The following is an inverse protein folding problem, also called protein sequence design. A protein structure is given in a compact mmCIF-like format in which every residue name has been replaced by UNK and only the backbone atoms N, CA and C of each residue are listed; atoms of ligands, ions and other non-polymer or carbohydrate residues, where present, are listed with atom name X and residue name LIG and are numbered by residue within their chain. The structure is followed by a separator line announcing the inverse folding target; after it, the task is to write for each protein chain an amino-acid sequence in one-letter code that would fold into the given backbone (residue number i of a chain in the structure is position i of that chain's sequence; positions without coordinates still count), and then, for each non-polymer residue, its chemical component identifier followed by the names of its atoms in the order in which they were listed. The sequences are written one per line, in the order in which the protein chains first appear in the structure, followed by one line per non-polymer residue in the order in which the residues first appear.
data_IF_819100802583
#
_entry.id   IF_819100802583
#
_cell.length_a   1.000
_cell.length_b   1.000
_cell.length_c   1.000
_cell.angle_alpha   90.00
_cell.angle_beta   90.00
_cell.angle_gamma   90.00
#
_symmetry.space_group_name_H-M   'P 1'
#
loop_
_entity.id
_entity.type
_entity.pdbx_description
1 polymer ?
#
# COMPACT_ATOMS: atom_id res chain seq x y z
N UNK A 1 21.34 2.32 1.80
CA UNK A 1 21.49 3.71 2.81
C UNK A 1 20.22 4.39 1.47
N UNK A 2 19.32 4.33 2.14
CA UNK A 2 18.03 5.17 1.84
C UNK A 2 16.45 5.48 2.46
N UNK A 3 16.62 6.00 4.10
CA UNK A 3 15.47 6.03 4.55
C UNK A 3 15.40 7.88 4.81
N UNK A 4 16.95 8.33 4.77
CA UNK A 4 16.33 9.97 5.32
C UNK A 4 16.13 11.09 3.88
N UNK A 5 16.58 10.38 2.82
CA UNK A 5 16.57 11.28 1.23
C UNK A 5 14.68 10.59 1.19
N UNK A 6 14.57 9.69 1.37
CA UNK A 6 12.86 9.27 1.01
C UNK A 6 11.93 10.19 1.91
N UNK A 7 12.54 10.66 3.22
CA UNK A 7 11.69 10.85 4.45
C UNK A 7 11.84 12.60 3.88
N UNK A 8 12.97 13.40 3.62
CA UNK A 8 12.98 14.64 3.42
C UNK A 8 11.57 14.96 2.56
N UNK A 9 12.02 14.27 1.13
CA UNK A 9 11.67 14.60 -0.07
C UNK A 9 9.94 14.27 0.04
N UNK A 10 9.45 13.47 1.06
CA UNK A 10 7.72 13.01 1.35
C UNK A 10 7.38 14.05 2.12
N UNK A 11 8.11 15.04 3.14
CA UNK A 11 8.26 15.79 4.14
C UNK A 11 7.50 17.06 3.00
N UNK A 12 8.53 17.11 2.17
CA UNK A 12 8.57 18.31 1.14
C UNK A 12 6.94 18.04 0.35
N UNK A 13 6.80 16.75 -0.21
CA UNK A 13 5.34 16.54 -0.88
C UNK A 13 4.05 16.80 -0.20
N UNK A 14 4.44 16.26 1.13
CA UNK A 14 2.86 16.65 2.33
C UNK A 14 2.74 17.64 2.40
N UNK A 15 4.21 18.97 2.66
CA UNK A 15 4.23 19.94 2.77
C UNK A 15 3.17 20.83 1.33
N UNK A 16 3.83 20.52 0.43
CA UNK A 16 3.39 21.24 -0.69
C UNK A 16 1.75 21.18 -1.36
N UNK A 17 1.29 19.82 -0.99
CA UNK A 17 0.11 19.34 -0.22
C UNK A 17 -1.34 19.56 0.57
N UNK A 18 -0.72 20.98 1.44
CA UNK A 18 -1.07 20.80 2.58
C UNK A 18 -1.74 20.30 3.71
N UNK A 19 -0.95 18.93 3.50
CA UNK A 19 -1.30 17.93 4.73
C UNK A 19 -0.37 18.33 5.74
N UNK A 20 -0.85 19.41 7.03
CA UNK A 20 0.09 19.63 7.68
C UNK A 20 -0.29 19.05 9.18
N UNK A 21 -1.94 18.06 9.12
CA UNK A 21 -1.96 17.89 10.78
C UNK A 21 -1.83 16.60 11.33
N UNK A 22 -1.25 15.82 10.21
CA UNK A 22 -0.74 14.74 10.67
C UNK A 22 1.12 13.76 9.38
N UNK A 23 1.35 14.46 8.92
CA UNK A 23 2.42 14.36 7.93
C UNK A 23 2.85 12.86 8.24
N UNK A 24 3.69 12.51 9.28
CA UNK A 24 4.19 11.55 9.74
C UNK A 24 3.14 9.98 9.36
N UNK A 25 1.60 10.05 9.59
CA UNK A 25 0.74 9.16 10.13
C UNK A 25 0.33 8.88 8.43
N UNK A 26 0.25 10.25 7.71
CA UNK A 26 0.03 10.02 5.95
C UNK A 26 1.18 9.60 5.70
N UNK A 27 2.75 9.89 5.73
CA UNK A 27 3.45 9.25 5.12
C UNK A 27 4.03 7.91 5.48
N UNK A 28 3.38 7.00 6.74
CA UNK A 28 3.54 6.06 7.02
C UNK A 28 2.78 5.41 6.26
N UNK A 29 0.81 5.51 6.10
CA UNK A 29 0.34 5.14 5.39
C UNK A 29 0.42 5.01 3.87
N UNK A 30 1.18 5.52 3.03
CA UNK A 30 1.53 6.02 1.98
C UNK A 30 2.57 4.98 1.84
N UNK A 31 4.11 4.93 2.70
CA UNK A 31 5.01 3.92 2.42
C UNK A 31 3.92 2.48 2.68
N UNK A 32 3.25 2.16 3.60
CA UNK A 32 2.53 0.93 3.62
C UNK A 32 1.52 0.21 2.56
N UNK A 33 1.15 1.33 2.09
CA UNK A 33 0.52 1.24 0.44
C UNK A 33 1.04 0.64 -0.39
N UNK A 34 2.37 1.43 -0.72
CA UNK A 34 3.47 0.93 -1.79
C UNK A 34 4.22 -0.43 -1.31
N UNK A 35 3.94 -0.65 0.01
CA UNK A 35 5.02 -2.12 0.36
C UNK A 35 4.11 -3.49 0.32
N UNK A 36 2.70 -2.74 0.93
CA UNK A 36 1.63 -3.99 -0.34
C UNK A 36 1.55 -4.14 -1.14
N UNK A 37 1.05 -2.81 -2.14
CA UNK A 37 1.19 -2.92 -3.52
C UNK A 37 2.32 -4.05 -4.04
N UNK A 38 3.77 -3.64 -3.77
CA UNK A 38 4.78 -4.77 -4.22
C UNK A 38 4.33 -6.17 -3.78
N UNK A 39 4.18 -6.54 -2.81
CA UNK A 39 3.71 -7.90 -2.22
C UNK A 39 2.72 -8.50 -2.84
N UNK A 40 1.21 -7.89 -3.19
CA UNK A 40 0.21 -8.21 -4.05
C UNK A 40 1.42 -8.60 -5.68
N UNK A 41 2.33 -7.86 -6.15
CA UNK A 41 2.22 -8.14 -7.58
C UNK A 41 3.61 -8.86 -7.31
N UNK A 42 3.81 -9.66 -6.43
CA UNK A 42 4.65 -10.75 -5.66
C UNK A 42 4.11 -12.14 -6.14
N UNK A 43 2.99 -12.12 -5.30
CA UNK A 43 2.11 -12.89 -4.70
C UNK A 43 1.11 -13.56 -5.60
N UNK A 44 0.34 -12.50 -7.00
CA UNK A 44 -0.12 -12.38 -8.11
C UNK A 44 0.98 -13.13 -9.07
N UNK A 45 2.00 -13.21 -8.71
CA UNK A 45 3.22 -13.59 -10.03
C UNK A 45 3.32 -15.32 -9.07
N UNK A 46 3.66 -15.42 -8.15
CA UNK A 46 3.48 -16.88 -7.31
C UNK A 46 2.00 -17.41 -7.80
N UNK A 47 0.52 -17.10 -7.32
CA UNK A 47 -0.29 -17.78 -7.61
C UNK A 47 -0.53 -17.86 -8.63
N UNK A 48 -0.35 -17.30 -10.03
CA UNK A 48 0.11 -17.46 -11.49
C UNK A 48 1.18 -18.63 -11.75
N UNK A 49 1.88 -18.87 -11.06
CA UNK A 49 2.86 -19.68 -11.12
C UNK A 49 2.54 -21.17 -11.11
N UNK A 50 1.75 -21.01 -9.92
CA UNK A 50 1.23 -22.27 -9.08
C UNK A 50 0.32 -23.01 -9.99
N UNK A 51 -0.68 -22.44 -10.26
CA UNK A 51 -1.99 -22.31 -10.90
C UNK A 51 -1.18 -22.98 -12.53
N UNK A 52 -0.45 -22.57 -12.98
CA UNK A 52 0.58 -22.96 -14.21
C UNK A 52 0.74 -24.49 -13.61
N UNK A 53 1.29 -24.66 -13.17
CA UNK A 53 1.65 -26.19 -12.53
C UNK A 53 0.90 -26.95 -11.93
N UNK A 54 -0.40 -26.57 -12.04
CA UNK A 54 -1.93 -27.04 -11.50
C UNK A 54 -1.33 -27.71 -10.08
N UNK A 55 -0.56 -26.98 -9.17
CA UNK A 55 -0.25 -27.02 -7.95
C UNK A 55 -1.58 -26.77 -7.25
N UNK A 56 -2.55 -27.43 -6.24
CA UNK A 56 -3.95 -27.05 -5.88
C UNK A 56 -3.22 -26.48 -4.48
N UNK A 57 -2.40 -26.94 -3.66
CA UNK A 57 -2.15 -26.64 -2.26
C UNK A 57 -1.74 -25.74 -2.30
N UNK A 58 -0.26 -25.42 -2.74
CA UNK A 58 0.14 -23.70 -3.52
C UNK A 58 -0.30 -22.99 -3.51
N UNK A 59 -1.20 -23.51 -4.79
CA UNK A 59 -2.16 -22.20 -5.10
C UNK A 59 -3.49 -21.87 -3.82
N UNK A 60 -3.39 -22.59 -3.21
CA UNK A 60 -4.48 -22.25 -2.20
C UNK A 60 -3.86 -21.58 -0.83
N UNK A 61 -2.81 -21.85 -0.73
CA UNK A 61 -1.57 -21.05 0.56
C UNK A 61 -1.16 -19.96 -0.13
N UNK A 62 -1.03 -19.22 -1.30
CA UNK A 62 -0.89 -17.98 -1.44
C UNK A 62 -2.17 -17.71 -2.31
N UNK A 63 -3.07 -17.89 -2.17
CA UNK A 63 -4.45 -17.45 -2.64
C UNK A 63 -4.94 -16.79 -0.92
N UNK A 64 -4.73 -17.48 -0.04
CA UNK A 64 -4.91 -17.34 1.35
C UNK A 64 -4.06 -15.92 1.33
N UNK A 65 -2.77 -16.06 1.77
CA UNK A 65 -1.76 -14.93 1.84
C UNK A 65 -2.18 -13.63 0.63
N UNK A 66 -2.27 -13.39 -0.41
CA UNK A 66 -3.05 -12.92 -1.34
C UNK A 66 -4.01 -12.03 -0.55
N UNK A 67 -5.17 -12.41 0.33
CA UNK A 67 -6.20 -12.24 0.46
C UNK A 67 -5.95 -11.19 1.64
N UNK A 68 -5.03 -11.84 2.90
CA UNK A 68 -4.74 -11.22 3.95
C UNK A 68 -4.02 -9.79 3.34
N UNK A 69 -2.82 -9.75 2.40
CA UNK A 69 -2.16 -8.59 1.69
C UNK A 69 -3.50 -7.57 1.16
N UNK A 70 -4.13 -8.13 0.93
CA UNK A 70 -5.59 -6.97 0.31
C UNK A 70 -6.20 -6.41 1.09
N UNK A 71 -6.72 -7.21 2.58
CA UNK A 71 -6.99 -6.32 3.82
C UNK A 71 -5.77 -5.18 4.63
N UNK A 72 -4.88 -6.00 4.08
CA UNK A 72 -3.51 -4.62 4.67
C UNK A 72 -3.47 -3.31 3.97
N UNK A 73 -4.15 -3.38 2.59
CA UNK A 73 -3.75 -2.76 1.56
C UNK A 73 -5.41 -1.95 1.59
N UNK A 74 -6.43 -2.53 1.49
CA UNK A 74 -7.41 -1.72 2.08
C UNK A 74 -7.45 -0.98 3.04
N UNK A 75 -7.09 -1.48 4.43
CA UNK A 75 -6.61 -0.73 5.69
C UNK A 75 -5.93 1.04 5.36
N UNK A 76 -5.14 0.68 4.81
CA UNK A 76 -4.04 1.80 4.71
C UNK A 76 -4.71 3.01 3.60
N UNK A 77 -5.27 2.29 2.99
CA UNK A 77 -5.87 3.20 2.24
C UNK A 77 -7.55 4.13 2.85
N UNK A 78 -7.89 2.51 3.12
CA UNK A 78 -9.38 3.41 3.96
C UNK A 78 -8.70 4.64 4.86
N UNK A 79 -7.61 4.21 6.15
CA UNK A 79 -7.30 5.34 6.98
C UNK A 79 -6.52 6.55 5.59
N UNK A 80 -6.12 6.90 4.84
CA UNK A 80 -5.37 7.77 4.40
C UNK A 80 -6.70 8.41 3.16
N UNK A 81 -7.31 7.79 2.79
CA UNK A 81 -8.17 8.20 1.57
C UNK A 81 -9.04 9.26 2.26
N UNK A 82 -10.01 9.51 3.09
CA UNK A 82 -10.95 10.51 3.92
C UNK A 82 -9.66 11.96 3.72
N UNK A 83 -8.69 11.95 4.02
CA UNK A 83 -7.98 13.09 4.57
C UNK A 83 -7.00 13.67 2.97
N UNK A 84 -7.21 12.79 2.48
CA UNK A 84 -6.85 13.05 0.76
C UNK A 84 -8.09 13.56 0.19
N UNK A 85 -8.87 12.74 0.21
CA UNK A 85 -9.83 13.94 0.03
C UNK A 85 -10.50 14.90 0.55
N UNK A 86 -10.71 15.33 1.63
CA UNK A 86 -10.73 16.52 2.38
C UNK A 86 -9.43 17.81 2.05
N UNK A 87 -8.50 17.18 1.64
CA UNK A 87 -7.28 18.12 1.42
C UNK A 87 -7.00 18.47 -0.33
N UNK A 88 -7.76 17.63 -0.84
CA UNK A 88 -7.83 18.34 -2.27
C UNK A 88 -9.18 18.50 -3.13
N UNK A 89 -10.32 18.79 -1.81
CA UNK A 89 -11.37 18.91 -2.12
C UNK A 89 -11.94 17.81 -3.04
N UNK A 90 -11.71 16.74 -3.09
CA UNK A 90 -12.04 15.82 -3.80
C UNK A 90 -13.49 14.96 -2.89
N UNK A 91 -14.31 14.71 -4.29
CA UNK A 91 -15.64 14.34 -4.11
C UNK A 91 -15.87 12.78 -3.95
N UNK A 92 -16.52 11.90 -3.20
CA UNK A 92 -16.40 10.40 -2.87
C UNK A 92 -16.31 9.50 -4.21
#
# INVERSE_FOLDING_TARGET
MSSTATKEIWQAVCQLLGITEQPILSVMHLQEIESEAENLLELLTVLRTDTYRADAAAAQETAAELTIALEHLQHHIHELLPTLQKKLDLEP
#
